data_IF_310164586771
#
_entry.id   IF_310164586771
#
_cell.length_a   1.000
_cell.length_b   1.000
_cell.length_c   1.000
_cell.angle_alpha   90.00
_cell.angle_beta   90.00
_cell.angle_gamma   90.00
#
_symmetry.space_group_name_H-M   'P 1'
#
loop_
_entity.id
_entity.type
_entity.pdbx_description
1 polymer ?
#
# COMPACT_ATOMS: atom_id res chain seq x y z
N UNK A 1 25.49 -2.54 -7.56
CA UNK A 1 25.25 -3.76 -8.51
C UNK A 1 26.07 -3.85 -8.89
N UNK A 2 26.89 -5.26 -9.03
CA UNK A 2 28.17 -5.23 -9.70
C UNK A 2 27.91 -5.22 -11.47
N UNK A 3 27.08 -5.91 -11.77
CA UNK A 3 26.50 -6.28 -13.21
C UNK A 3 25.89 -5.08 -13.56
N UNK A 4 25.16 -4.51 -12.98
CA UNK A 4 24.78 -2.99 -13.30
C UNK A 4 25.73 -1.75 -14.16
N UNK A 5 26.96 -1.89 -13.09
CA UNK A 5 28.00 -1.59 -13.08
C UNK A 5 29.14 -1.54 -14.37
N UNK A 6 29.32 -2.85 -14.65
CA UNK A 6 29.75 -3.92 -15.53
C UNK A 6 28.73 -3.11 -16.87
N UNK A 7 27.57 -3.47 -16.90
CA UNK A 7 27.22 -3.21 -18.57
C UNK A 7 27.31 -1.54 -18.59
N UNK A 8 27.03 -0.98 -17.78
CA UNK A 8 27.34 0.67 -18.05
C UNK A 8 28.48 0.68 -18.49
N UNK A 9 30.07 0.12 -18.32
CA UNK A 9 31.28 0.13 -18.56
C UNK A 9 31.37 -0.06 -19.30
N UNK A 10 30.55 -1.30 -20.40
CA UNK A 10 30.85 -2.48 -21.54
C UNK A 10 30.11 -1.33 -22.24
N UNK A 11 29.43 -0.51 -22.09
CA UNK A 11 27.69 0.35 -23.07
C UNK A 11 28.77 1.74 -23.21
N UNK A 12 29.33 2.36 -22.42
CA UNK A 12 30.23 3.77 -22.20
C UNK A 12 32.12 3.41 -23.57
N UNK A 13 32.19 2.61 -23.80
CA UNK A 13 33.36 2.27 -24.57
C UNK A 13 33.21 2.31 -25.83
N UNK A 14 33.32 3.09 -26.23
CA UNK A 14 34.46 3.93 -27.56
C UNK A 14 35.85 4.25 -25.98
N UNK A 15 36.80 3.55 -26.02
CA UNK A 15 38.02 3.75 -27.18
C UNK A 15 39.15 3.18 -26.34
N UNK A 16 39.62 1.68 -27.11
CA UNK A 16 41.11 1.06 -26.97
C UNK A 16 41.41 1.06 -25.37
N UNK A 17 41.83 1.69 -24.40
CA UNK A 17 42.23 1.69 -23.03
C UNK A 17 41.75 0.56 -22.77
N UNK A 18 40.38 0.40 -22.67
CA UNK A 18 39.78 -0.94 -21.57
C UNK A 18 40.01 -2.72 -22.49
N UNK A 19 39.89 -2.53 -24.04
CA UNK A 19 40.40 -3.46 -24.57
C UNK A 19 42.21 -3.85 -23.83
N UNK A 20 42.31 -3.09 -23.79
CA UNK A 20 44.16 -3.23 -23.33
C UNK A 20 44.06 -3.75 -22.10
N UNK A 21 43.36 -3.58 -21.38
CA UNK A 21 43.52 -4.13 -19.58
C UNK A 21 43.03 -5.60 -19.23
N UNK A 22 42.45 -6.38 -20.72
CA UNK A 22 42.11 -7.34 -20.34
C UNK A 22 42.63 -8.22 -21.31
N UNK A 23 44.16 -7.72 -21.91
CA UNK A 23 44.81 -8.56 -22.74
C UNK A 23 45.38 -9.47 -22.54
N UNK A 24 45.44 -10.02 -20.73
CA UNK A 24 46.24 -10.57 -20.15
C UNK A 24 45.24 -11.34 -19.03
N UNK A 25 43.87 -10.91 -19.45
CA UNK A 25 42.68 -11.54 -18.26
C UNK A 25 42.16 -13.36 -19.14
N UNK A 26 41.87 -13.76 -18.62
CA UNK A 26 41.29 -15.07 -18.90
C UNK A 26 40.62 -14.78 -20.13
N UNK A 27 39.86 -16.03 -20.91
CA UNK A 27 39.54 -15.89 -22.24
C UNK A 27 37.97 -15.99 -21.35
N UNK A 28 37.54 -16.04 -20.61
CA UNK A 28 36.35 -16.15 -19.87
C UNK A 28 35.64 -14.80 -19.83
N UNK A 29 36.94 -13.63 -19.38
CA UNK A 29 36.79 -12.63 -19.23
C UNK A 29 36.66 -11.64 -20.78
N UNK A 30 37.26 -12.05 -21.59
CA UNK A 30 37.60 -11.50 -22.80
C UNK A 30 36.07 -11.95 -23.84
N UNK A 31 35.62 -12.68 -23.57
CA UNK A 31 34.59 -13.31 -24.11
C UNK A 31 32.72 -13.33 -23.77
N UNK A 32 33.09 -12.17 -23.04
CA UNK A 32 31.98 -11.26 -22.06
C UNK A 32 31.51 -10.36 -23.50
N UNK A 33 30.16 -10.37 -23.44
CA UNK A 33 29.38 -9.38 -24.57
C UNK A 33 28.83 -9.08 -23.32
N UNK A 34 28.16 -7.56 -23.74
CA UNK A 34 27.47 -6.44 -23.08
C UNK A 34 25.73 -7.19 -22.91
N UNK A 35 25.49 -7.74 -24.33
CA UNK A 35 24.69 -8.88 -24.47
C UNK A 35 24.23 -10.05 -23.18
N UNK A 36 25.05 -10.81 -22.96
CA UNK A 36 25.35 -11.67 -21.70
C UNK A 36 25.31 -11.16 -20.64
N UNK A 37 26.23 -10.17 -20.27
CA UNK A 37 25.97 -9.66 -19.11
C UNK A 37 24.44 -9.17 -18.48
N UNK A 38 23.55 -8.13 -20.01
CA UNK A 38 22.68 -7.96 -19.55
C UNK A 38 21.84 -8.97 -19.56
N UNK A 39 21.42 -10.33 -20.08
CA UNK A 39 21.20 -11.60 -19.75
C UNK A 39 21.07 -12.20 -18.59
N UNK A 40 22.18 -12.19 -17.77
CA UNK A 40 22.54 -11.87 -16.25
C UNK A 40 21.78 -11.62 -15.61
N UNK A 41 22.07 -10.37 -15.55
CA UNK A 41 21.51 -9.40 -15.02
C UNK A 41 19.46 -8.98 -14.39
N UNK A 42 19.00 -9.47 -16.10
CA UNK A 42 17.97 -10.04 -16.43
C UNK A 42 17.53 -11.02 -15.36
N UNK A 43 18.40 -12.24 -15.36
CA UNK A 43 17.83 -13.56 -14.70
C UNK A 43 18.07 -13.02 -12.90
N UNK A 44 18.85 -12.51 -12.68
CA UNK A 44 18.74 -12.34 -11.03
C UNK A 44 17.78 -11.49 -11.10
N UNK A 45 17.37 -10.38 -11.38
CA UNK A 45 16.48 -9.35 -11.33
C UNK A 45 15.09 -10.24 -11.33
N UNK A 46 14.93 -11.02 -12.07
CA UNK A 46 13.48 -12.35 -11.90
C UNK A 46 13.93 -13.04 -10.84
N UNK A 47 15.07 -13.49 -10.43
CA UNK A 47 15.11 -14.45 -9.28
C UNK A 47 14.62 -13.79 -8.01
N UNK A 48 15.24 -12.50 -7.90
CA UNK A 48 15.34 -11.76 -7.17
C UNK A 48 13.62 -11.51 -6.91
N UNK A 49 12.99 -10.78 -7.98
CA UNK A 49 11.33 -10.25 -7.73
C UNK A 49 10.89 -11.91 -7.15
N UNK A 50 10.68 -12.63 -7.94
CA UNK A 50 10.27 -14.07 -7.77
C UNK A 50 10.63 -14.18 -6.01
N UNK A 51 11.83 -14.38 -5.59
CA UNK A 51 11.97 -14.42 -4.23
C UNK A 51 11.74 -13.71 -3.19
N UNK A 52 11.52 -12.43 -3.25
CA UNK A 52 11.54 -10.93 -2.32
C UNK A 52 9.61 -10.85 -2.72
N UNK A 53 8.96 -11.29 -3.51
CA UNK A 53 7.53 -11.17 -4.26
C UNK A 53 7.38 -11.35 -2.53
N UNK A 54 6.01 -10.71 -2.45
CA UNK A 54 5.03 -10.58 -1.15
C UNK A 54 4.40 -11.68 -0.85
N UNK A 55 3.87 -12.50 -1.87
CA UNK A 55 3.56 -14.04 -2.07
C UNK A 55 4.80 -14.82 -0.96
N UNK A 56 5.92 -15.02 -1.25
CA UNK A 56 7.02 -15.50 -1.05
C UNK A 56 7.23 -14.99 0.34
N UNK A 57 7.28 -13.50 0.86
CA UNK A 57 7.25 -13.29 2.47
C UNK A 57 6.55 -13.64 3.13
N UNK A 58 5.22 -13.51 2.62
CA UNK A 58 4.08 -14.39 3.51
C UNK A 58 4.73 -16.21 3.68
N UNK A 59 4.94 -16.35 2.93
CA UNK A 59 5.08 -18.26 2.82
C UNK A 59 6.43 -18.41 3.76
N UNK A 60 7.44 -17.82 3.61
CA UNK A 60 8.50 -17.42 4.63
C UNK A 60 8.08 -17.49 5.94
N UNK A 61 6.98 -16.21 6.40
CA UNK A 61 6.81 -16.12 7.58
C UNK A 61 5.51 -17.21 8.00
N UNK A 62 5.11 -18.08 7.68
CA UNK A 62 3.76 -19.09 7.79
C UNK A 62 5.03 -20.23 8.09
N UNK A 63 6.00 -20.41 7.50
CA UNK A 63 7.10 -21.46 7.15
C UNK A 63 8.03 -21.68 8.70
N UNK A 64 8.19 -20.45 9.29
CA UNK A 64 8.67 -19.98 10.26
C UNK A 64 7.91 -19.76 11.55
N UNK A 65 6.21 -19.60 10.99
CA UNK A 65 5.22 -19.93 12.43
C UNK A 65 4.05 -19.46 11.72
N UNK A 66 3.70 -21.00 12.56
CA UNK A 66 2.08 -20.99 11.90
C UNK A 66 1.07 -20.09 12.43
N UNK A 67 1.52 -19.41 13.61
CA UNK A 67 1.11 -18.41 13.97
C UNK A 67 0.51 -17.25 13.22
N UNK A 68 1.05 -16.77 11.96
CA UNK A 68 1.13 -15.41 10.90
C UNK A 68 -0.01 -15.77 10.45
N UNK A 69 -0.16 -17.40 9.85
CA UNK A 69 -1.67 -17.67 9.31
C UNK A 69 -3.13 -17.35 10.42
N UNK A 70 -3.00 -17.97 11.84
CA UNK A 70 -4.21 -17.65 12.51
C UNK A 70 -3.96 -15.90 13.15
N UNK A 71 -3.27 -15.44 12.98
CA UNK A 71 -3.39 -13.78 13.29
C UNK A 71 -3.77 -13.57 12.36
N UNK A 72 -3.87 -13.74 10.57
CA UNK A 72 -4.58 -13.11 9.78
C UNK A 72 -5.91 -13.41 9.68
N UNK A 73 -6.16 -14.89 10.22
CA UNK A 73 -7.52 -15.53 10.16
C UNK A 73 -8.61 -14.40 11.28
N UNK A 74 -7.98 -14.20 12.14
CA UNK A 74 -8.40 -13.21 13.79
C UNK A 74 -8.96 -11.46 13.07
N UNK A 75 -8.23 -10.80 12.50
CA UNK A 75 -8.09 -9.63 12.08
C UNK A 75 -8.70 -9.48 11.17
N UNK A 76 -8.77 -10.62 9.78
CA UNK A 76 -10.32 -10.86 9.09
C UNK A 76 -11.72 -11.08 9.63
N UNK A 77 -11.45 -11.82 10.82
CA UNK A 77 -12.71 -11.83 11.67
C UNK A 77 -13.33 -10.57 12.15
N UNK A 78 -12.68 -10.05 12.81
CA UNK A 78 -12.79 -9.00 13.54
C UNK A 78 -13.13 -7.87 13.00
N UNK A 79 -12.90 -7.60 11.38
CA UNK A 79 -13.30 -6.48 10.30
C UNK A 79 -14.40 -6.54 10.17
N UNK A 80 -15.20 -8.63 10.29
CA UNK A 80 -16.46 -8.48 9.86
C UNK A 80 -17.36 -8.21 10.56
N UNK A 81 -16.60 -8.82 11.70
CA UNK A 81 -17.51 -8.26 13.07
C UNK A 81 -18.09 -7.06 13.27
N UNK A 82 -16.88 -6.15 12.88
CA UNK A 82 -17.11 -4.45 13.35
C UNK A 82 -17.78 -3.94 12.25
N UNK A 83 -17.94 -4.96 10.70
CA UNK A 83 -18.69 -4.48 9.60
C UNK A 83 -20.16 -4.82 10.34
N UNK A 84 -20.91 -5.57 10.86
CA UNK A 84 -22.00 -6.27 10.61
C UNK A 84 -22.32 -5.60 12.45
N UNK A 85 -21.90 -5.05 13.27
CA UNK A 85 -22.14 -4.12 14.03
C UNK A 85 -22.67 -2.45 13.85
N UNK A 86 -21.68 -1.87 13.01
CA UNK A 86 -21.77 -0.71 12.25
C UNK A 86 -23.13 -0.97 11.19
N UNK A 87 -23.32 -1.95 10.69
CA UNK A 87 -25.12 -2.14 10.23
C UNK A 87 -25.81 -1.97 10.57
N UNK A 88 -26.01 -2.96 12.31
CA UNK A 88 -26.75 -2.68 13.12
C UNK A 88 -26.97 -1.44 13.60
N UNK A 89 -25.95 -0.59 14.17
CA UNK A 89 -26.08 1.02 14.23
C UNK A 89 -27.02 2.10 14.04
N UNK A 90 -26.10 1.42 12.38
CA UNK A 90 -26.64 2.65 10.99
C UNK A 90 -28.52 3.24 11.21
N UNK A 91 -29.24 1.89 11.42
CA UNK A 91 -30.60 2.82 11.43
C UNK A 91 -31.16 3.03 12.24
N UNK A 92 -30.45 2.92 13.74
CA UNK A 92 -30.65 3.64 15.13
C UNK A 92 -30.04 5.10 15.24
N UNK A 93 -28.81 5.26 14.56
CA UNK A 93 -28.39 6.60 14.57
C UNK A 93 -29.10 7.49 13.27
N UNK A 94 -29.60 6.91 12.14
CA UNK A 94 -30.69 7.39 11.37
C UNK A 94 -31.89 8.38 11.96
N UNK A 95 -32.86 7.20 13.15
CA UNK A 95 -33.59 7.50 13.51
C UNK A 95 -33.61 8.41 15.15
N UNK A 96 -32.24 8.51 15.53
CA UNK A 96 -32.01 9.61 16.48
C UNK A 96 -31.52 10.63 15.80
N UNK A 97 -31.04 10.80 14.39
CA UNK A 97 -31.04 11.68 13.60
C UNK A 97 -32.45 12.99 12.62
N UNK A 98 -33.03 11.50 12.79
CA UNK A 98 -34.50 11.88 12.15
C UNK A 98 -35.27 12.78 13.83
N UNK A 99 -35.38 12.42 14.78
CA UNK A 99 -35.97 12.93 15.69
C UNK A 99 -34.85 13.75 16.68
N UNK A 100 -33.84 14.09 16.13
CA UNK A 100 -33.06 15.35 16.73
C UNK A 100 -33.25 16.46 15.43
N UNK A 101 -33.90 15.95 14.62
CA UNK A 101 -34.37 17.71 13.40
C UNK A 101 -35.50 17.51 13.98
N UNK A 102 -36.30 16.84 14.12
CA UNK A 102 -37.88 17.04 14.51
C UNK A 102 -37.96 18.07 16.14
N UNK A 103 -37.13 17.41 16.54
CA UNK A 103 -36.97 18.38 18.13
C UNK A 103 -36.45 20.02 17.79
N UNK A 104 -35.47 20.22 16.64
CA UNK A 104 -34.85 21.06 16.36
C UNK A 104 -35.82 22.16 15.67
N UNK A 105 -36.52 21.45 14.78
CA UNK A 105 -38.06 22.29 14.58
C UNK A 105 -38.64 22.71 15.27
N UNK A 106 -39.07 21.81 16.12
CA UNK A 106 -39.93 22.43 17.43
C UNK A 106 -39.94 23.22 18.43
N UNK A 107 -38.01 23.33 18.97
CA UNK A 107 -37.51 24.55 19.36
C UNK A 107 -37.68 25.93 18.71
N UNK A 108 -37.05 25.69 17.05
CA UNK A 108 -36.81 26.93 16.52
C UNK A 108 -38.34 27.40 16.00
N UNK A 109 -39.57 26.49 16.09
CA UNK A 109 -40.51 27.06 16.01
C UNK A 109 -40.95 28.09 17.29
N UNK A 110 -40.63 27.10 18.52
CA UNK A 110 -41.31 27.93 19.65
C UNK A 110 -40.44 29.58 20.41
N UNK A 111 -39.45 29.35 20.04
CA UNK A 111 -38.44 30.60 19.81
C UNK A 111 -38.82 31.42 18.93
N UNK A 112 -39.18 31.34 17.56
CA UNK A 112 -39.67 32.24 16.35
C UNK A 112 -40.86 32.98 16.99
N UNK A 113 -41.98 32.12 17.86
CA UNK A 113 -42.73 32.63 18.09
C UNK A 113 -42.82 33.57 19.22
N UNK A 114 -42.03 33.29 19.80
CA UNK A 114 -41.49 34.37 21.06
C UNK A 114 -40.45 35.67 20.70
N UNK A 115 -40.08 35.78 19.44
CA UNK A 115 -39.30 36.47 19.10
C UNK A 115 -39.90 37.16 17.85
N UNK A 116 -41.43 37.52 17.61
CA UNK A 116 -41.87 38.07 16.83
C UNK A 116 -42.22 37.58 15.17
N UNK A 117 -42.12 36.44 15.60
CA UNK A 117 -42.08 35.26 13.95
C UNK A 117 -40.91 35.83 12.93
N UNK A 118 -39.66 35.97 13.61
CA UNK A 118 -38.42 35.84 13.16
C UNK A 118 -38.07 34.84 12.76
N UNK A 119 -37.61 34.28 11.63
CA UNK A 119 -36.95 33.42 11.60
C UNK A 119 -35.28 32.76 12.52
N UNK A 120 -35.54 31.60 13.25
CA UNK A 120 -34.77 31.11 14.27
C UNK A 120 -34.23 30.14 13.17
N UNK A 121 -32.54 29.89 13.41
CA UNK A 121 -31.84 28.62 12.97
C UNK A 121 -31.25 28.44 13.94
N UNK A 122 -31.06 27.01 14.62
CA UNK A 122 -30.43 26.23 15.98
C UNK A 122 -28.72 25.73 15.18
N UNK A 123 -28.03 26.39 15.22
CA UNK A 123 -26.57 25.53 14.75
C UNK A 123 -25.66 24.90 15.92
N UNK A 124 -25.48 23.40 15.56
CA UNK A 124 -24.60 22.64 16.87
C UNK A 124 -23.39 23.11 16.65
N UNK A 125 -22.82 23.33 17.71
CA UNK A 125 -20.92 22.79 17.85
C UNK A 125 -21.18 21.46 17.78
N UNK A 126 -20.16 20.75 16.94
CA UNK A 126 -19.60 19.42 17.34
C UNK A 126 -18.47 19.86 17.78
N UNK A 127 -18.15 19.26 18.83
CA UNK A 127 -16.73 18.84 19.26
C UNK A 127 -16.58 17.37 19.43
#
# INVERSE_FOLDING_TARGET
MFLCQRLSEMREEGDLMAMSQFQLAPSVIQAQTPERVEAMLADVRDLLNVLTSVRMQHLFMIQASPRYVERRGTLAEKGQEALEEQAKLEPRIDLLAARTKELQKLIEADISKRYNNRPVNIMGVHV
#
